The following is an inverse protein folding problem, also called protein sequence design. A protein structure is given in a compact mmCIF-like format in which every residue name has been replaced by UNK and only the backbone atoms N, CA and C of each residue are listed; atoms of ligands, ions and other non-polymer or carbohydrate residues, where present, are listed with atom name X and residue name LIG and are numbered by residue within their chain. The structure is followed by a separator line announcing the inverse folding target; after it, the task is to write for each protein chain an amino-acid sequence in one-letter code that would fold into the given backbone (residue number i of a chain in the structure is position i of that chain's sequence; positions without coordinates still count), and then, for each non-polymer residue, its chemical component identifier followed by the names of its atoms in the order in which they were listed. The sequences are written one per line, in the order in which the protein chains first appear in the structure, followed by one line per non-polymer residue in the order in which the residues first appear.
data_IF_891148646754
#
_entry.id   IF_891148646754
#
_cell.length_a   1.000
_cell.length_b   1.000
_cell.length_c   1.000
_cell.angle_alpha   90.00
_cell.angle_beta   90.00
_cell.angle_gamma   90.00
#
_symmetry.space_group_name_H-M   'P 1'
#
loop_
_entity.id
_entity.type
_entity.pdbx_description
1 polymer ?
#
# COMPACT_ATOMS: atom_id res chain seq x y z
N UNK A 1 -2.99 9.76 -4.41
CA UNK A 1 -3.16 10.18 -2.72
C UNK A 1 -2.49 10.91 -2.60
N UNK A 2 -1.80 11.72 -3.50
CA UNK A 2 -1.43 13.17 -3.83
C UNK A 2 -2.20 14.36 -4.16
N UNK A 3 -3.15 13.84 -4.39
CA UNK A 3 -3.98 14.37 -5.17
C UNK A 3 -5.64 15.11 -4.20
N UNK A 4 -5.51 14.73 -2.83
CA UNK A 4 -6.66 15.41 -2.16
C UNK A 4 -5.91 16.57 -1.75
N UNK A 5 -6.25 17.76 -2.87
CA UNK A 5 -5.99 18.99 -2.41
C UNK A 5 -7.26 19.09 -1.42
N UNK A 6 -6.99 20.39 -0.77
CA UNK A 6 -8.33 21.01 0.16
C UNK A 6 -9.67 21.26 -0.18
N UNK A 7 -9.95 21.32 -1.62
CA UNK A 7 -10.69 21.17 -2.16
C UNK A 7 -12.41 20.33 -2.48
N UNK A 8 -11.66 19.11 -2.21
CA UNK A 8 -12.01 18.06 -2.42
C UNK A 8 -11.96 16.75 -1.03
N UNK A 9 -13.07 16.27 -0.64
CA UNK A 9 -13.50 15.33 0.62
C UNK A 9 -13.27 14.05 0.31
N UNK A 10 -13.04 13.87 -1.19
CA UNK A 10 -12.27 12.51 -1.41
C UNK A 10 -11.41 12.55 -2.40
N UNK A 11 -10.77 10.89 -3.31
CA UNK A 11 -10.28 10.85 -4.10
C UNK A 11 -11.25 10.85 -5.20
N UNK A 12 -12.65 10.51 -4.41
CA UNK A 12 -14.04 9.97 -5.85
C UNK A 12 -14.10 11.46 -6.40
N UNK A 13 -14.27 12.21 -5.10
CA UNK A 13 -14.76 14.20 -5.48
C UNK A 13 -14.36 14.73 -6.62
N UNK A 14 -12.89 14.28 -6.63
CA UNK A 14 -11.76 14.86 -7.61
C UNK A 14 -11.60 14.44 -8.53
N UNK A 15 -11.97 12.98 -8.54
CA UNK A 15 -11.76 12.21 -10.13
C UNK A 15 -13.13 12.46 -10.61
N UNK A 16 -14.10 12.80 -9.94
CA UNK A 16 -15.63 13.06 -10.57
C UNK A 16 -15.22 14.58 -11.33
N UNK A 17 -14.54 15.49 -10.50
CA UNK A 17 -14.63 16.93 -10.89
C UNK A 17 -13.39 16.81 -12.16
N UNK A 18 -11.96 16.03 -11.86
CA UNK A 18 -11.16 15.88 -13.24
C UNK A 18 -11.87 15.85 -14.45
N UNK A 19 -12.74 14.61 -14.37
CA UNK A 19 -12.89 13.95 -15.85
C UNK A 19 -14.21 14.88 -16.46
N UNK A 20 -14.76 15.52 -15.60
CA UNK A 20 -16.07 16.50 -15.64
C UNK A 20 -15.54 17.90 -16.56
N UNK A 21 -14.61 18.44 -15.86
CA UNK A 21 -13.57 19.69 -15.63
C UNK A 21 -12.77 19.51 -17.47
N UNK A 22 -12.70 18.16 -17.91
CA UNK A 22 -11.75 18.05 -18.86
C UNK A 22 -12.70 17.12 -20.37
N UNK A 23 -13.66 16.78 -20.06
CA UNK A 23 -14.51 16.23 -21.06
C UNK A 23 -13.86 14.98 -21.32
N UNK A 24 -13.08 13.84 -20.26
CA UNK A 24 -12.35 12.46 -21.02
C UNK A 24 -12.97 11.80 -19.95
N UNK A 25 -13.07 10.35 -20.09
CA UNK A 25 -12.64 9.34 -19.77
C UNK A 25 -11.38 9.18 -19.63
N UNK A 26 -11.21 8.58 -18.08
CA UNK A 26 -9.79 8.01 -18.40
C UNK A 26 -9.77 6.56 -19.20
N UNK A 27 -8.51 6.07 -19.62
CA UNK A 27 -8.84 5.51 -20.72
C UNK A 27 -8.76 3.65 -19.90
N UNK A 28 -7.93 4.07 -18.83
CA UNK A 28 -7.48 2.38 -18.08
C UNK A 28 -8.42 1.95 -17.01
N UNK A 29 -8.84 1.11 -16.60
CA UNK A 29 -9.17 0.39 -15.67
C UNK A 29 -8.49 0.51 -14.79
N UNK A 30 -9.02 1.16 -13.62
CA UNK A 30 -8.32 1.38 -12.08
C UNK A 30 -8.76 0.71 -11.39
N UNK A 31 -8.42 0.42 -9.54
CA UNK A 31 -9.26 0.75 -8.58
C UNK A 31 -8.41 1.62 -7.70
N UNK A 32 -9.14 1.95 -6.55
CA UNK A 32 -9.11 2.76 -5.78
C UNK A 32 -8.53 1.98 -4.36
N UNK A 33 -7.13 2.92 -3.71
CA UNK A 33 -6.52 2.47 -2.55
C UNK A 33 -6.80 3.36 -1.05
N UNK A 34 -7.54 3.19 -0.38
CA UNK A 34 -7.53 3.97 0.88
C UNK A 34 -6.42 4.15 1.71
N UNK A 35 -5.91 5.03 2.54
CA UNK A 35 -4.90 4.90 2.98
C UNK A 35 -4.92 3.74 4.54
N UNK A 36 -3.60 3.91 4.86
CA UNK A 36 -3.72 2.62 6.14
C UNK A 36 -3.57 3.69 7.21
N UNK A 37 -2.57 5.02 7.45
CA UNK A 37 -2.65 5.29 8.02
C UNK A 37 -3.02 6.82 7.83
N UNK A 38 -3.63 7.98 9.00
CA UNK A 38 -3.78 9.21 8.53
C UNK A 38 -2.65 10.40 8.06
N UNK A 39 -3.10 10.59 7.08
CA UNK A 39 -2.28 11.28 6.17
C UNK A 39 -0.84 10.77 5.07
N UNK A 40 -0.86 9.22 5.68
CA UNK A 40 0.10 8.76 5.06
C UNK A 40 1.47 8.51 6.17
N UNK A 41 1.11 9.20 6.94
CA UNK A 41 2.07 9.44 8.30
C UNK A 41 2.86 8.28 9.08
N UNK A 42 2.10 6.86 8.86
CA UNK A 42 2.39 5.92 9.59
C UNK A 42 2.54 5.79 11.01
N UNK A 43 1.53 6.90 11.69
CA UNK A 43 1.74 6.80 13.25
C UNK A 43 0.71 6.72 13.41
N UNK A 44 -0.94 6.96 12.87
CA UNK A 44 -2.18 6.55 13.50
C UNK A 44 -3.04 6.09 11.86
N UNK A 45 -3.38 4.76 12.48
CA UNK A 45 -4.66 4.14 11.57
C UNK A 45 -5.93 5.08 11.42
N UNK A 46 -6.28 4.91 10.07
CA UNK A 46 -7.49 5.05 9.69
C UNK A 46 -8.73 4.25 10.25
N UNK A 47 -9.69 4.76 9.99
CA UNK A 47 -10.87 4.37 11.33
C UNK A 47 -11.43 3.50 9.83
N UNK A 48 -11.98 2.19 10.09
CA UNK A 48 -13.34 1.67 8.52
C UNK A 48 -14.19 2.39 8.20
N UNK A 49 -14.76 3.43 9.44
CA UNK A 49 -16.04 4.18 9.52
C UNK A 49 -15.83 4.91 8.40
N UNK A 50 -14.30 5.35 7.88
CA UNK A 50 -13.95 6.64 7.51
C UNK A 50 -14.34 5.79 5.41
N UNK A 51 -14.32 5.11 5.81
CA UNK A 51 -14.35 4.70 4.10
C UNK A 51 -14.93 3.66 3.74
N UNK A 52 -15.89 2.95 4.77
CA UNK A 52 -16.09 1.36 4.16
C UNK A 52 -17.38 1.92 3.19
N UNK A 53 -17.99 2.84 3.50
CA UNK A 53 -19.15 3.33 2.52
C UNK A 53 -18.74 3.40 1.05
N UNK A 54 -17.66 3.40 0.49
CA UNK A 54 -16.93 3.10 -0.64
C UNK A 54 -16.79 1.84 -0.86
N UNK A 55 -16.72 0.42 -0.09
CA UNK A 55 -16.70 -0.74 -0.45
C UNK A 55 -17.50 -1.35 -1.61
N UNK A 56 -17.15 -2.50 -2.18
CA UNK A 56 -17.95 -2.94 -3.60
C UNK A 56 -19.27 -2.83 -2.67
N UNK A 57 -19.02 -3.88 -1.71
CA UNK A 57 -20.69 -4.38 -1.22
C UNK A 57 -21.73 -3.26 -0.57
N UNK A 58 -21.26 -2.25 -0.28
CA UNK A 58 -21.52 -1.00 0.25
C UNK A 58 -21.63 0.12 -1.02
N UNK A 59 -21.38 -0.13 -1.95
CA UNK A 59 -21.66 0.67 -3.27
C UNK A 59 -23.38 1.17 -3.80
N UNK A 60 -24.31 0.36 -3.11
CA UNK A 60 -25.26 0.55 -3.23
C UNK A 60 -26.07 1.49 -2.40
N UNK A 61 -25.21 1.90 -1.91
CA UNK A 61 -25.61 3.83 -0.99
C UNK A 61 -24.72 4.95 -1.55
N UNK A 62 -23.93 4.80 -2.58
CA UNK A 62 -23.15 5.62 -3.26
C UNK A 62 -22.96 5.37 -4.91
N UNK A 63 -24.36 5.13 -5.03
CA UNK A 63 -24.36 4.53 -6.56
C UNK A 63 -23.69 5.86 -7.63
N UNK A 64 -24.09 7.17 -7.64
CA UNK A 64 -23.87 8.17 -7.80
C UNK A 64 -22.04 8.07 -7.87
N UNK A 65 -21.39 7.97 -7.03
CA UNK A 65 -20.24 8.08 -6.99
C UNK A 65 -19.21 6.93 -7.66
N UNK A 66 -19.92 5.79 -7.95
CA UNK A 66 -19.47 4.94 -8.02
C UNK A 66 -19.75 4.29 -9.41
N UNK A 67 -20.80 5.12 -10.01
CA UNK A 67 -20.76 5.57 -11.76
C UNK A 67 -19.58 5.72 -12.48
N UNK A 68 -18.73 6.48 -11.74
CA UNK A 68 -17.89 7.42 -12.19
C UNK A 68 -16.45 7.34 -11.77
N UNK A 69 -16.01 6.42 -10.80
CA UNK A 69 -14.90 5.78 -9.76
C UNK A 69 -15.16 4.35 -9.90
N UNK A 70 -13.89 3.71 -9.92
CA UNK A 70 -14.02 2.13 -9.15
C UNK A 70 -14.03 2.35 -7.89
N UNK A 71 -13.96 1.14 -7.28
CA UNK A 71 -14.36 0.60 -6.13
C UNK A 71 -12.92 1.17 -5.43
N UNK A 72 -12.85 0.92 -4.33
CA UNK A 72 -12.04 0.54 -2.80
C UNK A 72 -11.74 -0.94 -3.07
N UNK A 73 -10.40 -1.52 -3.65
CA UNK A 73 -10.09 -2.55 -3.07
C UNK A 73 -8.96 -2.81 -2.34
N UNK A 74 -8.22 -2.08 -2.06
CA UNK A 74 -7.35 -2.11 -1.15
C UNK A 74 -6.77 -0.96 0.26
N UNK A 75 -6.02 -1.32 0.85
CA UNK A 75 -5.88 -0.78 1.40
C UNK A 75 -3.79 0.11 1.78
N UNK A 76 -3.46 0.94 1.35
CA UNK A 76 -2.17 1.27 1.21
C UNK A 76 -1.45 2.28 2.18
N UNK A 77 -0.22 2.69 2.08
CA UNK A 77 0.39 3.46 2.80
C UNK A 77 1.53 3.96 1.95
N UNK A 78 1.80 3.66 0.34
CA UNK A 78 2.82 3.88 -0.80
C UNK A 78 3.24 4.58 -0.72
N UNK A 79 4.52 4.78 -0.67
CA UNK A 79 5.80 5.78 -0.15
C UNK A 79 5.91 6.52 1.80
N UNK A 80 5.25 5.24 1.69
CA UNK A 80 5.51 4.75 3.32
C UNK A 80 5.29 3.67 4.12
N UNK A 81 6.16 2.93 5.25
CA UNK A 81 5.63 1.63 5.44
C UNK A 81 4.98 2.00 6.90
N UNK A 82 4.17 1.31 7.10
CA UNK A 82 3.40 1.04 8.17
C UNK A 82 4.21 0.85 9.32
N UNK A 83 3.92 1.88 10.19
CA UNK A 83 4.91 1.83 11.70
C UNK A 83 4.60 0.50 12.39
N UNK A 84 5.33 -0.08 13.43
CA UNK A 84 5.21 -0.81 14.07
C UNK A 84 4.12 -0.67 15.23
N UNK A 85 3.69 0.40 15.55
CA UNK A 85 3.13 1.13 16.64
C UNK A 85 1.43 0.76 15.90
N UNK A 86 1.43 1.06 14.69
CA UNK A 86 -0.15 0.90 14.44
C UNK A 86 -0.39 -0.62 13.31
N UNK A 87 0.56 -1.42 13.38
CA UNK A 87 0.57 -2.40 12.04
C UNK A 87 -0.46 -3.57 12.68
N UNK A 88 -1.06 -3.54 14.35
CA UNK A 88 -1.55 -4.33 14.60
C UNK A 88 -3.09 -3.92 13.82
N UNK A 89 -3.72 -2.42 14.59
CA UNK A 89 -4.68 -2.12 13.71
C UNK A 89 -4.73 -2.27 12.46
N UNK A 90 -3.79 -1.98 11.68
CA UNK A 90 -4.25 -2.14 11.01
C UNK A 90 -4.07 -3.53 9.88
N UNK A 91 -4.39 -4.37 10.36
CA UNK A 91 -4.11 -5.77 9.97
C UNK A 91 -5.43 -5.71 10.21
N UNK A 92 -6.37 -5.42 11.86
CA UNK A 92 -7.32 -5.70 12.03
C UNK A 92 -8.40 -5.15 10.72
N UNK A 93 -8.32 -3.54 10.57
CA UNK A 93 -8.70 -3.23 9.71
C UNK A 93 -9.11 -3.72 8.20
N UNK A 94 -8.38 -4.73 7.91
CA UNK A 94 -8.03 -5.14 6.36
C UNK A 94 -8.68 -6.15 6.39
N UNK A 95 -8.67 -7.35 8.06
CA UNK A 95 -9.35 -8.13 7.80
C UNK A 95 -10.91 -7.56 8.65
N UNK A 96 -11.27 -6.95 8.66
CA UNK A 96 -12.47 -6.26 8.71
C UNK A 96 -13.17 -6.13 8.12
N UNK A 97 -12.76 -4.67 7.10
CA UNK A 97 -12.83 -4.58 5.51
C UNK A 97 -12.97 -5.71 4.32
N UNK A 98 -12.23 -6.88 4.31
CA UNK A 98 -12.21 -7.73 3.59
C UNK A 98 -11.71 -7.12 2.14
N UNK A 99 -10.98 -6.15 2.34
CA UNK A 99 -10.06 -5.42 1.11
C UNK A 99 -8.47 -6.72 1.65
N UNK A 100 -7.12 -6.17 0.77
CA UNK A 100 -6.19 -6.43 1.19
C UNK A 100 -5.00 -5.41 1.57
N UNK A 101 -3.87 -5.61 1.90
CA UNK A 101 -2.99 -4.89 2.17
C UNK A 101 -2.01 -4.73 1.00
N UNK A 102 -1.72 -3.15 0.39
CA UNK A 102 -0.63 -2.96 -0.14
C UNK A 102 0.54 -2.32 0.27
N UNK A 103 1.71 -3.28 0.17
CA UNK A 103 2.83 -2.87 1.42
C UNK A 103 3.81 -2.43 0.89
N UNK A 104 4.40 -0.86 1.04
CA UNK A 104 5.73 -0.37 0.43
C UNK A 104 6.70 -0.81 2.02
N UNK A 105 7.24 -1.83 1.35
CA UNK A 105 8.39 -2.23 1.82
C UNK A 105 10.00 -1.46 2.05
N UNK A 106 9.89 -0.17 2.75
CA UNK A 106 11.23 0.38 2.97
C UNK A 106 11.51 0.10 4.82
N UNK A 107 12.24 0.14 5.12
CA UNK A 107 12.93 0.48 6.86
C UNK A 107 13.19 1.37 6.89
N UNK A 108 12.96 2.91 7.57
CA UNK A 108 13.78 3.65 7.61
C UNK A 108 15.23 3.29 8.08
N UNK A 109 15.96 2.92 7.70
CA UNK A 109 17.09 2.96 7.74
C UNK A 109 18.00 4.17 7.75
N UNK A 110 19.03 4.31 8.15
CA UNK A 110 20.36 5.52 7.19
C UNK A 110 21.01 5.11 6.33
N UNK A 111 20.86 6.24 5.50
CA UNK A 111 21.64 5.66 4.15
C UNK A 111 21.14 6.80 3.30
N UNK A 112 22.10 7.07 2.06
CA UNK A 112 21.70 8.13 0.85
C UNK A 112 21.32 7.49 -0.19
N UNK A 113 22.14 6.25 -0.68
CA UNK A 113 22.15 5.49 -1.47
C UNK A 113 22.62 3.77 -1.44
N UNK A 114 21.93 2.64 -2.00
CA UNK A 114 21.79 1.58 -1.29
C UNK A 114 23.78 1.20 -1.18
N UNK A 115 23.75 0.42 -0.20
CA UNK A 115 25.49 0.16 0.12
C UNK A 115 25.76 -0.58 -1.01
N UNK A 116 26.96 0.06 -1.50
CA UNK A 116 28.06 -1.14 -2.60
C UNK A 116 28.84 -0.09 -2.85
N UNK A 117 29.51 -0.12 -4.25
CA UNK A 117 30.21 0.15 -4.79
C UNK A 117 30.14 2.05 -4.64
N UNK A 118 29.20 2.22 -5.35
CA UNK A 118 28.64 3.66 -5.27
C UNK A 118 28.56 4.74 -3.75
N UNK A 119 28.24 4.01 -3.05
CA UNK A 119 27.71 4.53 -1.87
C UNK A 119 29.54 4.50 -1.21
N UNK A 120 30.42 3.84 -0.93
CA UNK A 120 31.96 3.70 -1.25
C UNK A 120 32.37 4.59 -1.82
N UNK A 121 32.27 4.70 -2.74
CA UNK A 121 33.05 5.68 -3.85
C UNK A 121 32.57 7.38 -3.67
N UNK A 122 31.22 7.44 -2.87
CA UNK A 122 31.16 9.01 -2.76
C UNK A 122 31.51 8.93 -1.10
N UNK A 123 31.51 7.92 0.14
CA UNK A 123 32.19 7.83 1.10
C UNK A 123 30.56 8.36 2.09
N UNK A 124 29.18 7.78 1.23
CA UNK A 124 27.86 7.97 2.12
C UNK A 124 27.79 6.68 2.80
N UNK A 125 27.49 7.01 3.86
CA UNK A 125 25.91 5.71 4.31
C UNK A 125 25.40 5.12 3.32
N UNK A 126 25.49 4.12 3.24
CA UNK A 126 24.69 2.85 2.34
C UNK A 126 23.81 2.17 3.37
N UNK A 127 22.11 2.18 2.12
CA UNK A 127 21.06 1.95 2.75
C UNK A 127 21.43 -0.13 3.01
N UNK A 128 21.02 -0.51 4.22
CA UNK A 128 21.32 -2.21 4.12
C UNK A 128 20.65 -2.49 3.29
N UNK A 129 20.97 -4.24 2.56
CA UNK A 129 20.72 -4.96 1.24
C UNK A 129 18.91 -5.47 2.20
N UNK A 130 19.39 -5.69 3.01
CA UNK A 130 18.09 -6.37 4.54
C UNK A 130 16.90 -5.15 4.49
N UNK A 131 16.90 -4.12 4.35
CA UNK A 131 16.24 -3.20 4.32
C UNK A 131 14.22 -3.39 4.04
N UNK A 132 14.97 -3.58 2.70
CA UNK A 132 13.20 -4.27 2.05
C UNK A 132 12.67 -5.40 3.20
N UNK A 133 13.73 -6.71 3.43
CA UNK A 133 13.28 -8.40 3.76
C UNK A 133 12.61 -7.51 5.35
N UNK A 134 12.87 -6.86 5.99
CA UNK A 134 12.61 -6.62 7.33
C UNK A 134 11.30 -6.29 7.35
N UNK A 135 10.85 -5.45 6.22
CA UNK A 135 8.85 -4.99 6.17
C UNK A 135 8.59 -6.28 5.89
N UNK A 136 9.29 -7.18 4.57
CA UNK A 136 8.78 -8.36 4.24
C UNK A 136 8.57 -9.21 4.89
N UNK A 137 9.22 -9.72 5.89
CA UNK A 137 9.05 -10.93 7.26
C UNK A 137 8.49 -10.44 7.92
N UNK A 138 8.39 -9.40 8.59
CA UNK A 138 7.39 -8.46 9.37
C UNK A 138 5.97 -9.01 9.08
N UNK A 139 5.11 -8.51 7.87
CA UNK A 139 4.13 -8.62 7.12
C UNK A 139 3.88 -10.09 6.66
N UNK A 140 4.81 -10.83 6.53
CA UNK A 140 4.43 -11.96 6.40
C UNK A 140 4.05 -12.98 7.38
N UNK A 141 5.04 -12.75 8.44
CA UNK A 141 4.55 -12.70 10.06
C UNK A 141 2.82 -12.17 10.35
N UNK A 142 2.60 -11.39 10.35
CA UNK A 142 1.15 -10.40 10.35
C UNK A 142 0.33 -11.56 9.58
N UNK A 143 0.87 -11.39 8.19
CA UNK A 143 -0.26 -12.61 7.03
C UNK A 143 -0.76 -13.70 8.01
N UNK A 144 0.70 -14.74 8.26
CA UNK A 144 0.40 -16.25 9.13
C UNK A 144 -0.39 -16.08 10.92
N UNK A 145 -0.24 -14.94 11.02
CA UNK A 145 -1.03 -14.81 12.38
C UNK A 145 -2.50 -14.16 12.07
N UNK A 146 -2.90 -13.48 10.76
CA UNK A 146 -4.33 -13.15 10.64
C UNK A 146 -5.35 -13.69 9.48
N UNK A 147 -4.49 -14.24 8.72
CA UNK A 147 -5.02 -14.63 7.64
C UNK A 147 -5.22 -13.46 6.61
N UNK A 148 -4.58 -12.16 6.71
CA UNK A 148 -4.58 -10.97 5.63
C UNK A 148 -3.83 -11.44 4.98
N UNK A 149 -4.63 -10.73 3.50
CA UNK A 149 -3.49 -11.19 2.08
C UNK A 149 -3.11 -9.53 2.30
N UNK A 150 -1.16 -10.06 1.88
CA UNK A 150 -0.38 -8.63 2.50
C UNK A 150 0.20 -8.94 0.32
N UNK A 151 0.19 -7.86 -0.55
CA UNK A 151 0.51 -7.77 -1.95
C UNK A 151 1.90 -6.69 -1.65
N UNK A 152 3.46 -7.51 -1.76
CA UNK A 152 4.51 -6.59 -1.45
C UNK A 152 4.71 -5.71 -2.75
N UNK A 153 4.53 -4.47 -2.61
CA UNK A 153 5.16 -3.62 -4.15
C UNK A 153 6.31 -3.51 -4.63
N UNK A 154 6.87 -3.77 -5.75
CA UNK A 154 8.26 -3.41 -6.23
C UNK A 154 9.29 -3.87 -5.43
N UNK A 155 9.29 -4.96 -5.23
CA UNK A 155 10.51 -6.02 -4.18
C UNK A 155 11.43 -5.80 -5.47
N UNK A 156 12.33 -5.92 -4.93
CA UNK A 156 13.84 -5.30 -5.38
C UNK A 156 15.20 -6.31 -5.28
N UNK A 157 14.81 -6.97 -4.04
CA UNK A 157 16.19 -7.90 -3.44
C UNK A 157 15.79 -9.16 -3.86
N UNK A 158 16.59 -10.32 -4.20
CA UNK A 158 16.31 -11.85 -4.16
C UNK A 158 16.26 -12.38 -2.76
N UNK A 159 16.88 -11.93 -1.62
CA UNK A 159 16.16 -12.37 -0.33
C UNK A 159 14.66 -12.31 -0.14
N UNK A 160 14.45 -11.21 -0.32
CA UNK A 160 12.89 -10.76 -0.25
C UNK A 160 12.27 -11.69 -1.05
N UNK A 161 12.27 -11.98 -2.21
CA UNK A 161 11.74 -12.83 -2.96
C UNK A 161 11.89 -14.30 -2.95
N UNK A 162 12.71 -14.78 -1.72
CA UNK A 162 13.07 -16.11 -1.49
C UNK A 162 11.95 -16.39 -0.13
N UNK A 163 11.99 -15.13 0.52
CA UNK A 163 11.38 -15.36 1.54
C UNK A 163 9.80 -15.29 1.47
N UNK A 164 8.92 -14.12 0.31
CA UNK A 164 7.84 -14.31 -0.34
C UNK A 164 7.66 -15.67 -0.95
N UNK A 165 8.60 -16.19 -1.49
CA UNK A 165 8.24 -17.52 -1.96
C UNK A 165 8.13 -18.73 -1.08
N UNK A 166 8.73 -18.70 -0.15
CA UNK A 166 8.92 -19.36 1.24
C UNK A 166 7.23 -19.07 1.92
N UNK A 167 6.82 -18.08 2.14
CA UNK A 167 5.52 -17.76 2.48
C UNK A 167 4.31 -18.36 1.50
N UNK A 168 4.61 -18.13 0.38
CA UNK A 168 3.74 -19.21 -0.83
C UNK A 168 3.78 -19.98 -0.64
N UNK A 169 4.56 -20.86 -0.76
CA UNK A 169 4.87 -22.24 -0.56
C UNK A 169 4.05 -23.08 0.77
N UNK A 170 4.05 -21.78 1.97
CA UNK A 170 3.46 -22.14 2.68
C UNK A 170 1.65 -22.22 2.78
N UNK A 171 1.40 -21.71 1.57
CA UNK A 171 0.17 -21.48 1.51
C UNK A 171 -0.73 -20.30 1.69
N UNK A 172 0.51 -19.43 2.61
CA UNK A 172 -0.16 -17.99 2.95
C UNK A 172 -0.62 -17.13 1.87
N UNK A 173 -1.67 -15.97 2.04
CA UNK A 173 -2.41 -15.11 0.61
C UNK A 173 -1.15 -14.01 0.66
N UNK A 174 -0.41 -13.94 -0.15
CA UNK A 174 1.18 -13.06 -0.39
C UNK A 174 1.03 -13.34 -1.73
N UNK A 175 0.86 -12.05 -2.33
CA UNK A 175 1.43 -11.54 -3.79
C UNK A 175 2.26 -10.94 -4.19
N UNK A 176 3.04 -10.40 -4.72
CA UNK A 176 4.18 -9.32 -5.14
C UNK A 176 4.30 -9.07 -6.30
N UNK A 177 4.74 -7.78 -6.68
CA UNK A 177 5.41 -7.57 -7.91
C UNK A 177 6.42 -6.43 -7.98
N UNK A 178 7.37 -6.71 -9.36
CA UNK A 178 8.25 -6.09 -9.34
C UNK A 178 8.52 -5.33 -10.10
N UNK A 179 9.56 -4.28 -11.07
CA UNK A 179 9.95 -3.57 -12.23
C UNK A 179 10.88 -4.03 -12.73
N UNK A 180 11.01 -3.60 -13.89
CA UNK A 180 11.77 -3.96 -14.75
C UNK A 180 13.20 -3.57 -14.32
N UNK A 181 13.21 -2.58 -14.13
CA UNK A 181 14.55 -1.81 -14.01
C UNK A 181 15.55 -2.47 -12.57
N UNK A 182 14.92 -3.28 -11.71
CA UNK A 182 15.64 -4.18 -10.57
C UNK A 182 16.33 -4.96 -11.22
#
# INVERSE_FOLDING_TARGET
SEVLDAEYDTVIDYLQHYEAAHGVKLPERYDLCVCASKGRAGHEATEVADWIGYLPEHGAEHKDAYQLAPPVTAISDDGSAVTPSILEQVFENVKESGLYLIEHCEHHDTGAVNAGPVSRKLGVPGIPEDTELKIVERDIDMSRKTGVHVHFQHVSTAISFDAIRKAKAEGLPITCETAPHY
#
